data_IF_934208524309
#
_entry.id   IF_934208524309
#
_cell.length_a   1.000
_cell.length_b   1.000
_cell.length_c   1.000
_cell.angle_alpha   90.00
_cell.angle_beta   90.00
_cell.angle_gamma   90.00
#
_symmetry.space_group_name_H-M   'P 1'
#
loop_
_entity.id
_entity.type
_entity.pdbx_description
1 polymer ?
#
# COMPACT_ATOMS: atom_id res chain seq x y z
N UNK A 1 -19.12 20.44 12.54
CA UNK A 1 -18.70 19.86 13.87
C UNK A 1 -17.07 19.25 13.38
N UNK A 2 -16.31 19.98 14.27
CA UNK A 2 -14.79 19.75 14.32
C UNK A 2 -14.76 17.93 14.46
N UNK A 3 -13.91 17.46 13.10
CA UNK A 3 -13.90 16.00 13.33
C UNK A 3 -12.22 15.74 13.78
N UNK A 4 -12.80 14.32 14.40
CA UNK A 4 -11.37 13.89 15.29
C UNK A 4 -10.22 13.45 14.02
N UNK A 5 -8.98 14.06 14.12
CA UNK A 5 -8.31 13.64 12.70
C UNK A 5 -7.34 12.52 13.91
N UNK A 6 -6.99 10.98 13.60
CA UNK A 6 -6.01 10.69 14.15
C UNK A 6 -4.68 11.08 13.74
N UNK A 7 -3.99 10.92 14.11
CA UNK A 7 -2.64 11.99 14.14
C UNK A 7 -1.50 10.53 14.60
N UNK A 8 -0.58 10.50 14.08
CA UNK A 8 1.08 9.34 14.69
C UNK A 8 1.14 10.53 15.76
N UNK A 9 1.50 9.87 17.04
CA UNK A 9 2.35 10.85 18.14
C UNK A 9 3.80 10.91 17.58
N UNK A 10 4.15 9.52 17.47
CA UNK A 10 5.73 8.70 16.90
C UNK A 10 5.40 8.19 16.40
N UNK A 11 6.62 7.01 15.85
CA UNK A 11 6.84 6.07 14.24
C UNK A 11 6.30 4.82 14.85
N UNK A 12 4.82 4.48 14.59
CA UNK A 12 4.38 3.58 14.93
C UNK A 12 5.17 1.86 14.46
N UNK A 13 5.39 1.80 13.33
CA UNK A 13 6.03 0.96 12.59
C UNK A 13 7.65 1.27 11.98
N UNK A 14 8.29 0.53 12.28
CA UNK A 14 9.63 0.62 11.79
C UNK A 14 9.65 -0.43 10.57
N UNK A 15 10.14 1.09 9.45
CA UNK A 15 10.44 -0.05 8.08
C UNK A 15 11.45 -0.97 7.98
N UNK A 16 10.84 -2.05 7.37
CA UNK A 16 11.84 -3.64 6.93
C UNK A 16 12.56 -3.23 6.22
N UNK A 17 13.98 -3.91 6.02
CA UNK A 17 14.91 -3.92 4.35
C UNK A 17 13.99 -5.21 3.89
N UNK A 18 14.27 -4.78 2.71
CA UNK A 18 13.73 -6.08 1.55
C UNK A 18 14.11 -6.08 0.15
N UNK A 19 14.16 -7.22 -0.29
CA UNK A 19 14.21 -7.08 -1.95
C UNK A 19 13.17 -6.59 -2.63
N UNK A 20 12.93 -5.92 -3.82
CA UNK A 20 11.56 -5.50 -4.45
C UNK A 20 11.93 -5.40 -5.63
N UNK A 21 11.07 -5.32 -6.32
CA UNK A 21 10.88 -5.76 -8.11
C UNK A 21 10.51 -7.52 -8.69
N UNK A 22 10.13 -7.26 -9.80
CA UNK A 22 9.17 -8.60 -9.86
C UNK A 22 10.87 -9.32 -10.59
N UNK A 23 11.51 -8.22 -11.35
CA UNK A 23 12.74 -9.20 -11.83
C UNK A 23 13.92 -7.83 -11.85
N UNK A 24 14.98 -8.44 -12.44
CA UNK A 24 16.25 -7.36 -12.65
C UNK A 24 15.66 -6.37 -13.72
N UNK A 25 15.31 -6.54 -14.48
CA UNK A 25 14.70 -5.86 -15.50
C UNK A 25 13.61 -4.94 -14.91
N UNK A 26 12.29 -5.12 -14.29
CA UNK A 26 11.28 -4.87 -13.70
C UNK A 26 11.72 -4.13 -12.35
N UNK A 27 12.42 -3.00 -12.01
CA UNK A 27 12.94 -2.57 -10.59
C UNK A 27 11.85 -1.93 -10.00
N UNK A 28 11.55 -1.31 -8.77
CA UNK A 28 10.44 -0.77 -8.01
C UNK A 28 11.57 0.19 -8.21
N UNK A 29 11.21 1.58 -8.25
CA UNK A 29 11.96 3.04 -8.09
C UNK A 29 11.63 4.34 -7.13
N UNK A 30 12.34 5.02 -6.69
CA UNK A 30 11.57 5.90 -6.00
C UNK A 30 10.32 6.48 -6.16
N UNK A 31 10.08 6.55 -7.53
CA UNK A 31 8.63 6.69 -7.88
C UNK A 31 7.36 6.33 -7.66
N UNK A 32 8.01 4.48 -7.06
CA UNK A 32 6.63 3.36 -6.63
C UNK A 32 6.43 3.84 -5.27
N UNK A 33 7.48 4.62 -4.40
CA UNK A 33 7.20 4.83 -3.07
C UNK A 33 5.24 4.98 -2.92
N UNK A 34 5.31 4.74 -1.55
CA UNK A 34 3.38 4.16 -0.63
C UNK A 34 2.97 3.66 -1.97
N UNK A 35 3.18 3.07 -2.63
CA UNK A 35 2.74 1.71 -3.37
C UNK A 35 2.15 0.60 -2.55
N UNK A 36 1.03 0.38 -2.60
CA UNK A 36 0.99 -1.63 -1.83
C UNK A 36 1.80 -2.79 -1.91
N UNK A 37 2.06 -2.96 -1.30
CA UNK A 37 3.17 -4.18 -2.03
C UNK A 37 2.79 -5.59 -1.15
N UNK A 38 3.03 -6.92 -2.18
CA UNK A 38 2.46 -8.29 -1.26
C UNK A 38 4.10 -8.95 -1.45
N UNK A 39 4.31 -10.25 -0.85
CA UNK A 39 5.32 -10.90 -1.18
C UNK A 39 5.13 -12.14 -2.58
N UNK A 40 6.68 -11.98 -3.10
CA UNK A 40 6.48 -12.91 -4.20
C UNK A 40 7.91 -13.98 -4.01
N UNK A 41 7.84 -14.91 -4.71
CA UNK A 41 8.40 -16.23 -4.33
C UNK A 41 9.76 -16.47 -4.42
N UNK A 42 10.33 -14.90 -4.90
CA UNK A 42 12.20 -14.64 -4.57
C UNK A 42 12.36 -13.78 -3.38
N UNK A 43 11.83 -14.41 -1.95
CA UNK A 43 11.82 -13.26 -1.03
C UNK A 43 12.16 -12.02 -1.11
N UNK A 44 11.07 -11.48 -1.87
CA UNK A 44 11.30 -10.20 -2.05
C UNK A 44 9.46 -9.43 -2.58
N UNK A 45 9.34 -8.39 -2.52
CA UNK A 45 8.09 -7.74 -2.39
C UNK A 45 7.86 -6.80 -3.86
N UNK A 46 6.81 -7.26 -4.33
CA UNK A 46 6.37 -6.97 -5.73
C UNK A 46 5.31 -6.10 -5.05
N UNK A 47 4.82 -4.80 -6.66
CA UNK A 47 3.13 -4.11 -6.07
C UNK A 47 2.09 -5.74 -6.40
N UNK A 48 1.44 -4.82 -5.31
CA UNK A 48 0.12 -5.84 -4.81
C UNK A 48 -0.51 -5.64 -6.42
N UNK A 49 -0.83 -6.81 -6.72
CA UNK A 49 -2.22 -6.48 -8.10
C UNK A 49 -3.84 -6.35 -7.21
N UNK A 50 -4.68 -5.69 -7.79
CA UNK A 50 -5.71 -5.81 -7.66
C UNK A 50 -6.48 -7.13 -7.62
N UNK A 51 -7.03 -6.96 -6.05
CA UNK A 51 -7.71 -7.75 -5.02
C UNK A 51 -6.93 -8.64 -4.02
N UNK A 52 -5.53 -8.38 -4.54
CA UNK A 52 -4.47 -8.84 -3.25
C UNK A 52 -4.09 -8.69 -2.33
N UNK A 53 -3.77 -9.30 -1.35
CA UNK A 53 -3.90 -8.99 0.28
C UNK A 53 -2.31 -7.95 0.07
N UNK A 54 -2.67 -6.56 0.71
CA UNK A 54 -1.63 -5.74 1.14
C UNK A 54 -0.87 -6.49 1.95
N UNK A 55 0.13 -6.81 2.05
CA UNK A 55 1.26 -6.94 3.16
C UNK A 55 2.55 -5.95 3.29
N UNK A 56 2.20 -5.05 3.01
CA UNK A 56 3.26 -3.86 3.13
C UNK A 56 3.01 -2.13 2.24
N UNK A 57 3.67 -1.44 2.74
CA UNK A 57 3.67 -0.60 1.64
C UNK A 57 5.15 -0.24 1.28
N UNK A 58 5.71 0.32 0.28
CA UNK A 58 7.23 1.00 -0.19
C UNK A 58 7.54 2.18 0.49
N UNK A 59 8.53 1.88 1.37
CA UNK A 59 8.65 3.21 1.58
C UNK A 59 9.50 4.38 0.88
N UNK A 60 11.06 3.17 0.31
CA UNK A 60 11.83 3.88 -0.18
C UNK A 60 12.81 2.82 -0.79
N UNK A 61 13.34 3.34 -1.94
CA UNK A 61 14.30 2.53 -2.61
C UNK A 61 15.77 3.14 -3.01
N UNK A 62 16.28 2.33 -2.41
CA UNK A 62 18.14 2.63 -2.32
C UNK A 62 18.55 2.52 -4.01
N UNK A 63 19.72 3.02 -3.96
CA UNK A 63 20.88 2.75 -5.36
C UNK A 63 21.32 1.48 -4.82
N UNK A 64 21.65 0.65 -4.30
CA UNK A 64 21.92 -0.87 -4.74
C UNK A 64 21.33 -1.85 -4.68
N UNK A 65 22.04 -3.00 -5.81
CA UNK A 65 21.20 -3.83 -5.82
C UNK A 65 20.69 -5.37 -5.08
N UNK A 66 20.20 -6.10 -4.89
CA UNK A 66 20.36 -7.34 -4.30
C UNK A 66 19.51 -8.75 -5.30
N UNK A 67 20.00 -9.73 -4.74
CA UNK A 67 19.54 -11.19 -5.56
C UNK A 67 19.82 -11.27 -6.71
N UNK A 68 21.03 -10.84 -7.68
CA UNK A 68 21.20 -10.82 -8.92
C UNK A 68 20.46 -9.61 -9.79
N UNK A 69 20.23 -8.66 -9.20
CA UNK A 69 19.57 -6.90 -9.39
C UNK A 69 18.58 -7.00 -9.31
N UNK A 70 18.00 -7.60 -8.18
CA UNK A 70 16.36 -6.60 -7.88
C UNK A 70 16.63 -5.44 -6.58
N UNK A 71 15.91 -4.34 -6.88
CA UNK A 71 15.93 -2.78 -6.22
C UNK A 71 15.93 -3.73 -4.45
N UNK A 72 16.71 -2.98 -3.82
CA UNK A 72 17.01 -2.61 -2.24
C UNK A 72 16.10 -1.74 -2.08
N UNK A 73 15.74 -1.88 -0.64
CA UNK A 73 14.79 -1.03 0.13
C UNK A 73 14.16 -1.31 1.01
N UNK A 74 12.99 -0.26 1.62
CA UNK A 74 12.25 -0.37 3.21
C UNK A 74 10.99 -0.44 2.74
N UNK A 75 9.98 -1.52 3.32
CA UNK A 75 9.12 -1.60 3.41
C UNK A 75 8.28 -1.98 5.02
N UNK A 76 7.37 -0.78 4.78
CA UNK A 76 6.26 -0.36 6.11
C UNK A 76 5.36 -1.86 5.98
N UNK A 77 4.91 -2.52 6.87
CA UNK A 77 4.56 -3.78 6.99
C UNK A 77 3.20 -3.68 8.16
N UNK A 78 3.13 -2.14 9.16
CA UNK A 78 1.98 -2.13 9.54
C UNK A 78 2.02 -1.02 9.94
N UNK A 79 1.03 -0.20 11.03
CA UNK A 79 0.37 1.05 11.22
C UNK A 79 -0.31 1.41 10.57
N UNK A 80 -0.85 3.29 9.64
CA UNK A 80 -1.57 3.77 9.05
C UNK A 80 -1.01 3.88 7.74
N UNK A 81 -2.01 4.13 6.93
CA UNK A 81 -1.72 4.29 5.54
C UNK A 81 -2.91 4.90 4.86
N UNK A 82 -2.63 6.31 4.40
CA UNK A 82 -3.32 6.97 3.64
C UNK A 82 -3.51 6.23 1.98
N UNK A 83 -4.04 6.01 1.85
CA UNK A 83 -5.07 4.92 0.51
C UNK A 83 -5.89 5.70 -0.94
N UNK A 84 -5.93 5.70 -1.64
CA UNK A 84 -7.09 6.27 -2.44
C UNK A 84 -8.24 4.96 -2.85
N UNK A 85 -9.05 4.97 -2.65
CA UNK A 85 -10.29 4.34 -3.23
C UNK A 85 -9.83 4.07 -4.75
N UNK A 86 -10.30 2.84 -5.21
CA UNK A 86 -9.65 2.35 -6.53
C UNK A 86 -10.94 3.04 -7.53
N UNK A 87 -10.29 4.04 -8.48
CA UNK A 87 -11.36 4.43 -9.89
C UNK A 87 -12.44 3.33 -9.95
N UNK A 88 -12.41 2.05 -9.86
CA UNK A 88 -13.10 1.14 -10.69
C UNK A 88 -14.31 0.31 -8.95
N UNK A 89 -13.58 1.29 -8.08
CA UNK A 89 -14.78 0.05 -6.98
C UNK A 89 -16.67 1.18 -6.93
N UNK A 90 -16.79 0.10 -6.97
CA UNK A 90 -18.17 0.37 -6.84
C UNK A 90 -19.26 0.52 -5.77
N UNK A 91 -18.89 0.27 -4.72
CA UNK A 91 -19.25 0.13 -3.24
C UNK A 91 -18.64 1.57 -2.37
N UNK A 92 -18.67 1.81 -1.62
CA UNK A 92 -18.41 2.75 -0.43
C UNK A 92 -17.50 2.40 0.33
N UNK A 93 -16.02 2.69 0.33
CA UNK A 93 -15.16 2.67 1.91
C UNK A 93 -15.80 3.16 3.12
N UNK A 94 -16.77 2.56 3.78
CA UNK A 94 -17.20 3.12 5.03
C UNK A 94 -16.36 3.09 6.14
N UNK A 95 -16.18 3.81 7.21
CA UNK A 95 -15.71 3.21 8.25
C UNK A 95 -15.44 2.06 8.94
N UNK A 96 -15.00 0.82 9.13
CA UNK A 96 -14.75 -0.12 9.28
C UNK A 96 -14.97 -1.24 8.52
N UNK A 97 -14.59 -0.94 6.70
CA UNK A 97 -14.73 -2.05 5.92
C UNK A 97 -13.07 -2.59 6.01
N UNK A 98 -12.97 -3.16 5.43
CA UNK A 98 -12.34 -4.02 5.06
C UNK A 98 -11.66 -3.62 3.59
N UNK A 99 -10.43 -3.76 3.14
CA UNK A 99 -9.61 -3.20 1.76
C UNK A 99 -8.52 -4.51 1.37
N UNK A 100 -8.46 -4.85 0.62
CA UNK A 100 -7.78 -5.43 -0.22
C UNK A 100 -6.98 -3.94 -1.39
N UNK A 101 -5.90 -4.86 -2.33
CA UNK A 101 -5.36 -3.97 -3.22
C UNK A 101 -6.50 -3.57 -4.11
N UNK A 102 -6.01 -2.00 -4.68
CA UNK A 102 -6.74 -1.91 -6.18
C UNK A 102 -5.79 -1.67 -6.95
N UNK A 103 -6.41 -1.27 -7.98
CA UNK A 103 -5.22 -1.25 -9.52
C UNK A 103 -4.25 -0.15 -9.38
N UNK A 104 -3.12 -0.51 -8.92
CA UNK A 104 -1.54 0.03 -9.00
C UNK A 104 -1.54 0.96 -10.23
N UNK A 105 -1.01 2.04 -10.35
CA UNK A 105 0.00 2.71 -11.75
C UNK A 105 1.06 1.83 -11.73
N UNK A 106 1.49 1.57 -13.06
CA UNK A 106 2.11 0.90 -13.18
C UNK A 106 4.16 1.25 -12.69
N UNK A 107 4.74 0.19 -12.81
CA UNK A 107 5.83 -0.01 -12.43
C UNK A 107 6.49 1.84 -12.96
N UNK A 108 7.67 2.28 -11.72
CA UNK A 108 8.09 3.14 -12.84
C UNK A 108 7.46 4.73 -12.74
N UNK A 109 5.93 4.41 -11.82
CA UNK A 109 4.82 5.55 -12.11
C UNK A 109 4.03 5.88 -11.14
N UNK A 110 4.44 7.16 -10.57
CA UNK A 110 4.09 7.58 -8.95
C UNK A 110 2.80 6.89 -8.94
N UNK A 111 1.79 6.90 -8.31
CA UNK A 111 0.41 6.28 -7.67
C UNK A 111 0.02 6.20 -6.09
N UNK A 112 0.87 5.94 -5.20
CA UNK A 112 0.49 5.54 -3.87
C UNK A 112 -0.41 4.56 -3.93
N UNK A 113 -1.07 4.45 -2.39
CA UNK A 113 -1.30 2.72 -2.18
C UNK A 113 -3.15 2.52 -3.15
N UNK A 114 -3.59 2.49 -3.73
CA UNK A 114 -5.12 1.80 -4.36
C UNK A 114 -5.54 1.17 -3.73
N UNK A 115 -6.74 1.22 -3.08
CA UNK A 115 -7.66 0.23 -2.17
C UNK A 115 -9.04 -0.42 -2.97
N UNK A 116 -9.32 -1.11 -2.73
CA UNK A 116 -10.62 -1.26 -3.14
C UNK A 116 -11.54 -2.63 -1.91
N UNK A 117 -13.07 -2.47 -2.15
CA UNK A 117 -12.82 -3.07 -0.61
C UNK A 117 -13.24 -4.23 -1.09
N UNK A 118 -12.66 -5.38 0.01
CA UNK A 118 -12.77 -6.57 -0.15
C UNK A 118 -11.65 -6.90 1.50
N UNK A 119 -11.92 -8.40 1.33
CA UNK A 119 -11.24 -9.11 3.29
C UNK A 119 -9.59 -9.79 2.59
N UNK A 120 -8.60 -9.18 2.75
CA UNK A 120 -7.47 -9.83 2.50
C UNK A 120 -7.88 -10.95 3.68
N UNK A 121 -7.52 -12.46 3.28
CA UNK A 121 -7.07 -13.41 3.92
C UNK A 121 -6.28 -13.48 5.08
N UNK A 122 -5.01 -13.16 5.59
CA UNK A 122 -3.93 -13.08 6.23
C UNK A 122 -3.95 -11.79 7.06
N UNK A 123 -3.84 -10.87 5.80
CA UNK A 123 -3.68 -9.24 6.24
C UNK A 123 -4.89 -8.25 5.91
N UNK A 124 -5.14 -8.33 7.08
CA UNK A 124 -6.82 -7.36 6.94
C UNK A 124 -6.33 -6.01 7.36
N UNK A 125 -6.72 -5.02 6.43
CA UNK A 125 -6.43 -3.54 6.71
C UNK A 125 -8.20 -3.20 6.32
N UNK A 126 -8.08 -2.18 7.57
CA UNK A 126 -9.63 -1.88 8.12
C UNK A 126 -9.91 -0.06 7.32
N UNK A 127 -10.64 0.37 7.23
CA UNK A 127 -10.74 2.06 6.92
C UNK A 127 -11.23 2.13 8.69
N UNK A 128 -9.79 3.30 8.79
CA UNK A 128 -10.51 3.74 9.86
C UNK A 128 -10.75 5.66 10.23
N UNK A 129 -10.97 6.00 8.91
CA UNK A 129 -11.08 7.49 8.28
C UNK A 129 -11.48 7.28 6.88
N UNK A 130 -12.42 8.46 6.37
CA UNK A 130 -12.69 8.71 5.25
C UNK A 130 -12.10 10.54 5.08
N UNK A 131 -10.93 10.32 4.44
CA UNK A 131 -10.15 11.77 4.57
C UNK A 131 -10.63 12.86 3.64
N UNK A 132 -11.33 12.20 2.69
CA UNK A 132 -12.07 13.03 1.42
C UNK A 132 -13.30 12.67 1.19
N UNK A 133 -14.27 13.32 0.45
CA UNK A 133 -15.57 12.93 -0.09
C UNK A 133 -16.39 12.27 0.76
N UNK A 134 -16.83 10.65 0.60
CA UNK A 134 -17.27 9.96 0.92
C UNK A 134 -17.22 8.67 1.19
N UNK A 135 -16.14 8.70 0.18
CA UNK A 135 -15.78 6.99 0.57
C UNK A 135 -15.69 6.29 -0.81
N UNK A 136 -16.32 6.95 -2.08
CA UNK A 136 -16.26 6.40 -3.17
C UNK A 136 -15.11 6.25 -3.91
N UNK A 137 -14.85 5.64 -4.71
CA UNK A 137 -13.81 5.54 -6.18
C UNK A 137 -13.24 7.29 -6.40
N UNK A 138 -12.01 7.15 -5.86
CA UNK A 138 -10.88 8.58 -6.41
C UNK A 138 -11.19 9.13 -4.63
N UNK A 139 -11.66 9.21 -3.73
CA UNK A 139 -11.75 9.82 -2.88
C UNK A 139 -9.97 8.79 -1.85
N UNK A 140 -9.83 9.47 -0.84
CA UNK A 140 -8.48 9.58 0.17
C UNK A 140 -9.62 9.02 1.08
N UNK A 141 -9.26 7.68 1.64
CA UNK A 141 -9.25 7.32 2.92
C UNK A 141 -7.50 6.84 4.14
N UNK A 142 -7.75 6.73 5.55
CA UNK A 142 -6.89 6.07 6.52
C UNK A 142 -7.31 4.64 6.60
N UNK A 143 -6.17 4.12 6.52
CA UNK A 143 -6.50 2.64 6.93
C UNK A 143 -5.60 2.27 7.64
N UNK A 144 -6.19 0.78 8.85
CA UNK A 144 -4.93 0.88 9.14
C UNK A 144 -5.05 -1.25 9.69
N UNK A 145 -3.64 -1.40 9.97
CA UNK A 145 -3.67 -3.26 9.42
C UNK A 145 -4.56 -3.59 10.98
N UNK A 146 -5.07 -4.69 10.91
CA UNK A 146 -6.19 -5.46 11.71
C UNK A 146 -5.83 -6.95 11.95
#
# INVERSE_FOLDING_TARGET
MPSFNFTSLVNESIPVSAGLGVDAGNKLTTKDAQKCLKMAANNNYVIADKGDAIEGVLVGVEAHTVNDGFSFGSVKTDGRIEAVVDAAESGTASVGSFVVAGTSTAIDTAGGCVVELGAGVAFKWRVIRVISGTGVAGDSVLIERV
#
